data_IF_885045603535
#
_entry.id   IF_885045603535
#
_cell.length_a   1.000
_cell.length_b   1.000
_cell.length_c   1.000
_cell.angle_alpha   90.00
_cell.angle_beta   90.00
_cell.angle_gamma   90.00
#
_symmetry.space_group_name_H-M   'P 1'
#
loop_
_entity.id
_entity.type
_entity.pdbx_description
1 polymer ?
#
# COMPACT_ATOMS: atom_id res chain seq x y z
N UNK A 1 -6.10 -14.73 8.79
CA UNK A 1 -5.81 -14.63 8.45
C UNK A 1 -6.04 -13.65 8.69
N UNK A 2 -6.79 -14.39 8.54
CA UNK A 2 -6.72 -13.54 8.86
C UNK A 2 -7.37 -12.72 8.40
N UNK A 3 -7.69 -12.91 8.75
CA UNK A 3 -8.50 -12.80 8.77
C UNK A 3 -8.26 -11.51 8.55
N UNK A 4 -8.37 -11.88 8.70
CA UNK A 4 -8.45 -11.09 8.89
C UNK A 4 -9.14 -10.34 8.96
N UNK A 5 -9.41 -10.93 8.71
CA UNK A 5 -9.67 -10.21 9.17
C UNK A 5 -10.00 -8.87 8.73
N UNK A 6 -9.84 -8.97 8.51
CA UNK A 6 -9.85 -8.11 8.85
C UNK A 6 -10.07 -7.34 8.11
N UNK A 7 -9.84 -8.15 7.99
CA UNK A 7 -9.92 -7.17 7.64
C UNK A 7 -9.81 -5.41 8.10
N UNK A 8 -9.90 -6.07 9.34
CA UNK A 8 -9.93 -4.46 9.51
C UNK A 8 -8.70 -3.74 9.47
N UNK A 9 -9.22 -2.58 8.95
CA UNK A 9 -8.61 -1.44 8.87
C UNK A 9 -7.88 -0.55 10.21
N UNK A 10 -6.58 -1.39 10.23
CA UNK A 10 -5.67 -0.51 11.98
C UNK A 10 -5.70 0.77 11.97
N UNK A 11 -5.70 1.70 10.72
CA UNK A 11 -5.95 3.10 10.81
C UNK A 11 -7.03 3.83 10.96
N UNK A 12 -8.19 3.12 10.98
CA UNK A 12 -9.46 3.64 11.45
C UNK A 12 -9.16 3.54 13.14
N UNK A 13 -8.75 2.09 13.64
CA UNK A 13 -8.35 2.25 15.30
C UNK A 13 -7.26 2.93 15.66
N UNK A 14 -6.42 3.76 14.92
CA UNK A 14 -5.90 5.31 15.08
C UNK A 14 -6.33 6.32 14.91
N UNK A 15 -7.26 6.28 14.78
CA UNK A 15 -8.19 7.48 15.02
C UNK A 15 -8.35 8.13 13.34
N UNK A 16 -8.03 7.65 12.26
CA UNK A 16 -8.21 8.47 11.01
C UNK A 16 -9.57 8.06 10.69
N UNK A 17 -9.87 9.10 9.87
CA UNK A 17 -11.11 9.17 9.03
C UNK A 17 -11.25 8.17 7.94
N UNK A 18 -12.64 7.22 8.01
CA UNK A 18 -12.29 6.24 7.23
C UNK A 18 -11.87 6.42 5.40
N UNK A 19 -12.42 7.59 5.12
CA UNK A 19 -11.75 7.91 3.80
C UNK A 19 -10.37 7.98 3.88
N UNK A 20 -9.69 8.61 5.02
CA UNK A 20 -8.27 8.42 4.82
C UNK A 20 -7.27 6.85 5.24
N UNK A 21 -8.44 6.87 5.89
CA UNK A 21 -7.79 5.11 6.80
C UNK A 21 -8.15 4.07 5.34
N UNK A 22 -8.27 3.96 4.78
CA UNK A 22 -8.93 3.72 3.14
C UNK A 22 -7.68 3.47 2.25
N UNK A 23 -7.30 4.94 1.99
CA UNK A 23 -6.42 5.03 1.48
C UNK A 23 -4.80 4.80 1.92
N UNK A 24 -4.86 5.05 3.34
CA UNK A 24 -3.75 4.65 3.83
C UNK A 24 -3.49 3.05 4.00
N UNK A 25 -4.24 2.34 4.03
CA UNK A 25 -4.53 0.63 4.04
C UNK A 25 -3.91 0.23 2.42
N UNK A 26 -4.58 1.23 1.74
CA UNK A 26 -4.12 0.73 0.42
C UNK A 26 -2.38 0.78 -0.26
N UNK A 27 -2.04 2.23 0.36
CA UNK A 27 -0.69 2.62 0.36
C UNK A 27 0.25 1.83 1.03
N UNK A 28 -0.11 1.12 2.12
CA UNK A 28 0.57 0.48 2.96
C UNK A 28 1.19 -0.88 2.49
N UNK A 29 -0.21 -1.47 2.00
CA UNK A 29 -0.19 -2.58 0.73
C UNK A 29 0.37 -2.67 0.09
N UNK A 30 0.65 -2.11 -1.03
CA UNK A 30 1.69 -1.87 -1.67
C UNK A 30 2.97 -1.12 -1.50
N UNK A 31 3.22 -0.53 -0.79
CA UNK A 31 4.67 -0.58 0.03
C UNK A 31 5.20 -1.71 0.73
N UNK A 32 4.12 -2.19 1.14
CA UNK A 32 4.67 -4.01 1.53
C UNK A 32 4.89 -4.55 0.48
N UNK A 33 4.15 -4.96 -0.28
CA UNK A 33 4.77 -5.69 -1.86
C UNK A 33 5.74 -5.16 -2.54
N UNK A 34 5.99 -3.64 -2.32
CA UNK A 34 7.46 -3.23 -2.99
C UNK A 34 8.48 -3.51 -2.51
N UNK A 35 8.15 -3.62 -1.28
CA UNK A 35 9.66 -3.94 -0.12
C UNK A 35 9.93 -5.45 0.11
N UNK A 36 8.61 -5.82 -0.17
CA UNK A 36 9.11 -7.59 -0.50
C UNK A 36 9.92 -7.83 -1.55
N UNK A 37 9.34 -7.38 -2.79
CA UNK A 37 9.89 -7.28 -4.03
C UNK A 37 11.38 -7.26 -3.70
N UNK A 38 12.13 -5.72 -3.62
CA UNK A 38 13.69 -5.56 -2.85
C UNK A 38 14.12 -6.86 -2.24
N UNK A 39 13.26 -7.58 -1.40
CA UNK A 39 13.69 -8.30 0.04
C UNK A 39 14.02 -9.63 -0.90
N UNK A 40 13.00 -10.15 -1.31
CA UNK A 40 12.93 -11.35 -2.26
C UNK A 40 14.05 -11.55 -3.24
N UNK A 41 14.20 -10.74 -4.20
CA UNK A 41 15.19 -10.46 -5.41
C UNK A 41 17.00 -9.93 -4.53
N UNK A 42 17.00 -9.77 -3.21
CA UNK A 42 17.95 -9.16 -3.08
C UNK A 42 18.79 -8.41 -3.24
N UNK A 43 18.12 -7.40 -3.78
CA UNK A 43 18.50 -5.84 -4.63
C UNK A 43 18.94 -5.13 -3.98
N UNK A 44 20.10 -3.90 -3.89
CA UNK A 44 20.43 -2.67 -3.76
C UNK A 44 19.45 -2.14 -3.91
N UNK A 45 19.15 -0.66 -2.73
CA UNK A 45 18.28 0.41 -2.78
C UNK A 45 18.61 1.39 -4.16
N UNK A 46 20.08 1.13 -4.09
CA UNK A 46 20.51 1.77 -5.17
C UNK A 46 19.57 1.49 -7.15
N UNK A 47 19.67 0.08 -7.21
CA UNK A 47 19.48 -0.67 -7.89
C UNK A 47 17.94 -0.54 -7.81
N UNK A 48 17.05 -1.10 -6.47
CA UNK A 48 15.73 -0.81 -7.07
C UNK A 48 15.46 0.70 -7.35
N UNK A 49 15.74 1.91 -6.91
CA UNK A 49 15.77 2.96 -7.65
C UNK A 49 15.97 2.82 -9.05
N UNK A 50 16.89 2.49 -9.73
CA UNK A 50 16.79 2.52 -10.93
C UNK A 50 15.39 1.39 -11.87
N UNK A 51 15.00 0.36 -11.35
CA UNK A 51 14.20 -0.35 -11.66
C UNK A 51 13.03 0.74 -11.57
N UNK A 52 12.84 1.04 -10.76
CA UNK A 52 11.47 1.54 -9.92
C UNK A 52 11.30 3.16 -10.62
N UNK A 53 12.58 3.70 -11.11
CA UNK A 53 12.30 5.04 -11.78
C UNK A 53 12.31 6.14 -10.62
N UNK A 54 12.96 6.01 -9.43
CA UNK A 54 13.26 7.11 -8.14
C UNK A 54 14.30 7.44 -7.66
N UNK A 55 14.75 8.02 -7.29
CA UNK A 55 15.80 8.14 -6.77
C UNK A 55 15.38 7.06 -5.21
N UNK A 56 17.15 7.15 -5.31
CA UNK A 56 17.29 6.09 -3.92
C UNK A 56 17.24 6.57 -2.35
N UNK A 57 17.25 7.87 -2.50
CA UNK A 57 16.18 8.51 -0.92
C UNK A 57 14.87 7.97 -0.49
N UNK A 58 14.12 8.04 -1.84
CA UNK A 58 12.63 7.57 -2.40
C UNK A 58 12.71 6.06 -1.84
N UNK A 59 13.71 5.29 -2.19
CA UNK A 59 13.35 3.51 -1.83
C UNK A 59 13.86 3.39 -0.56
N UNK A 60 14.99 4.44 -0.14
CA UNK A 60 15.21 4.14 1.79
C UNK A 60 13.71 4.66 2.15
N UNK A 61 12.80 5.96 2.07
CA UNK A 61 11.76 6.13 2.28
C UNK A 61 10.89 5.00 2.43
N UNK A 62 10.96 4.32 1.29
CA UNK A 62 10.03 3.43 1.03
C UNK A 62 10.09 2.36 2.01
N UNK A 63 11.14 1.53 1.82
CA UNK A 63 11.77 0.15 3.12
C UNK A 63 11.86 0.79 4.85
N UNK A 64 11.66 2.15 5.04
CA UNK A 64 11.29 2.19 6.06
C UNK A 64 9.83 2.91 6.32
N UNK A 65 9.30 2.58 5.60
CA UNK A 65 7.97 2.58 6.04
C UNK A 65 7.16 3.80 5.58
N UNK A 66 7.71 4.92 5.50
CA UNK A 66 7.80 6.65 5.38
C UNK A 66 6.19 6.58 4.65
N UNK A 67 5.35 6.12 5.11
CA UNK A 67 3.69 5.80 4.64
C UNK A 67 3.34 7.45 4.27
N UNK A 68 3.33 8.29 4.89
CA UNK A 68 3.00 10.04 4.82
C UNK A 68 3.65 10.54 3.24
N UNK A 69 4.96 10.15 2.62
CA UNK A 69 5.45 10.37 1.43
C UNK A 69 5.21 9.69 0.17
N UNK A 70 4.31 9.30 -0.01
CA UNK A 70 3.65 8.21 -0.49
C UNK A 70 2.38 8.38 -1.29
N UNK A 71 2.05 8.99 -2.51
CA UNK A 71 1.02 8.55 -3.01
C UNK A 71 0.31 7.17 -3.78
N UNK A 72 -0.68 7.33 -3.55
CA UNK A 72 -1.44 5.53 -4.30
C UNK A 72 -0.54 5.59 -5.54
N UNK A 73 -0.69 7.00 -6.43
CA UNK A 73 -0.38 6.85 -8.04
C UNK A 73 1.03 6.71 -7.84
N UNK A 74 1.40 7.67 -7.29
CA UNK A 74 3.39 6.97 -7.18
C UNK A 74 3.41 5.74 -6.86
N UNK A 75 2.86 5.06 -5.84
CA UNK A 75 3.07 3.55 -5.59
C UNK A 75 2.61 2.79 -6.64
N UNK A 76 1.96 3.34 -7.39
CA UNK A 76 1.13 2.42 -8.36
C UNK A 76 2.29 2.23 -9.79
N UNK A 77 3.05 3.61 -9.97
CA UNK A 77 3.86 3.65 -11.04
C UNK A 77 5.11 2.96 -10.82
N UNK A 78 5.46 2.73 -9.10
CA UNK A 78 6.62 2.09 -8.93
C UNK A 78 6.66 0.47 -9.14
N UNK A 79 5.40 0.20 -8.66
CA UNK A 79 5.06 -0.99 -8.89
C UNK A 79 5.16 -1.37 -10.76
N UNK A 80 4.57 -1.02 -11.01
CA UNK A 80 4.27 -1.05 -12.71
C UNK A 80 5.56 -0.90 -13.15
N UNK A 81 6.45 0.06 -12.65
CA UNK A 81 8.10 -0.52 -13.36
C UNK A 81 9.22 -1.48 -13.26
N UNK A 82 8.32 -2.10 -12.07
CA UNK A 82 9.00 -3.23 -11.53
C UNK A 82 8.86 -4.50 -11.96
N UNK A 83 7.89 -4.09 -13.01
CA UNK A 83 7.36 -5.23 -13.86
C UNK A 83 6.07 -6.26 -13.00
N UNK A 84 5.10 -5.87 -11.69
CA UNK A 84 4.47 -6.17 -11.07
C UNK A 84 3.28 -5.52 -11.83
N UNK A 85 2.30 -6.09 -11.28
CA UNK A 85 0.66 -5.64 -11.57
C UNK A 85 -0.38 -5.05 -10.19
N UNK A 86 -0.94 -4.31 -10.57
CA UNK A 86 -1.81 -3.97 -9.68
C UNK A 86 -3.28 -4.56 -10.32
N UNK A 87 -3.78 -5.48 -9.12
CA UNK A 87 -5.42 -5.91 -9.37
C UNK A 87 -6.29 -4.96 -8.37
N UNK A 88 -7.09 -4.40 -8.74
CA UNK A 88 -8.31 -3.50 -7.53
C UNK A 88 -9.34 -4.51 -7.88
N UNK A 89 -10.07 -4.45 -6.63
CA UNK A 89 -11.34 -5.66 -6.46
C UNK A 89 -11.87 -4.51 -5.62
N UNK A 90 -12.92 -4.31 -5.91
CA UNK A 90 -14.27 -3.17 -5.18
C UNK A 90 -15.19 -3.88 -4.58
N UNK A 91 -15.32 -4.29 -2.78
CA UNK A 91 -16.38 -4.92 -2.70
C UNK A 91 -16.77 -4.42 -1.59
N UNK A 92 -18.23 -4.87 -1.18
CA UNK A 92 -19.16 -3.97 -0.42
C UNK A 92 -18.69 -3.96 0.91
N UNK A 93 -18.46 -2.81 2.04
CA UNK A 93 -18.12 -3.16 3.24
C UNK A 93 -18.79 -4.40 3.75
N UNK A 94 -18.26 -4.40 5.11
CA UNK A 94 -18.83 -5.55 6.10
C UNK A 94 -20.72 -5.47 6.59
N UNK A 95 -21.16 -6.21 6.23
CA UNK A 95 -22.73 -5.97 6.37
C UNK A 95 -23.46 -4.43 7.08
N UNK A 96 -22.62 -4.72 8.35
CA UNK A 96 -23.04 -3.87 9.41
C UNK A 96 -22.96 -1.86 8.82
N UNK A 97 -21.71 -2.37 7.98
CA UNK A 97 -21.38 -1.05 7.27
C UNK A 97 -22.46 -0.43 6.56
N UNK A 98 -22.32 -1.28 5.49
CA UNK A 98 -23.74 -1.65 4.55
C UNK A 98 -25.14 -0.67 4.37
N UNK A 99 -25.39 -1.74 6.15
CA UNK A 99 -26.67 -1.19 6.65
C UNK A 99 -26.65 0.46 7.06
N UNK A 100 -25.99 1.20 6.35
CA UNK A 100 -26.02 2.34 5.84
C UNK A 100 -26.11 3.36 5.12
N UNK A 101 -26.98 2.23 4.49
CA UNK A 101 -26.69 2.76 3.48
C UNK A 101 -26.96 2.45 2.85
N UNK A 102 -27.07 2.56 2.25
CA UNK A 102 -27.08 2.12 2.54
C UNK A 102 -27.76 2.54 1.34
N UNK A 103 -27.81 2.86 1.42
CA UNK A 103 -27.69 3.00 0.73
C UNK A 103 -27.72 3.99 0.71
#
# INVERSE_FOLDING_TARGET
MRATKGNENVFVDCGFPPTEAENLRIRAKLMMALTGYIQERKITQSRAARIMGVSQPRISDLVRGKIGLFTIDTLVNMVTAAGLKVDVDITARSPRAKNKRVA
#
